data_IF_220349780026
#
_entry.id   IF_220349780026
#
_cell.length_a   1.000
_cell.length_b   1.000
_cell.length_c   1.000
_cell.angle_alpha   90.00
_cell.angle_beta   90.00
_cell.angle_gamma   90.00
#
_symmetry.space_group_name_H-M   'P 1'
#
loop_
_entity.id
_entity.type
_entity.pdbx_description
1 polymer ?
#
# COMPACT_ATOMS: atom_id res chain seq x y z
N UNK A 1 6.27 11.59 13.79
CA UNK A 1 6.46 9.59 13.12
C UNK A 1 7.05 9.81 12.43
N UNK A 2 7.89 8.55 11.85
CA UNK A 2 9.07 8.68 11.23
C UNK A 2 8.45 7.71 10.28
N UNK A 3 7.70 8.20 8.95
CA UNK A 3 7.18 7.07 8.19
C UNK A 3 8.36 5.74 7.39
N UNK A 4 8.23 5.12 7.39
CA UNK A 4 9.31 3.92 7.00
C UNK A 4 8.67 2.71 6.09
N UNK A 5 8.77 2.19 5.24
CA UNK A 5 8.52 1.29 4.33
C UNK A 5 7.64 -0.10 5.20
N UNK A 6 8.35 -0.24 6.42
CA UNK A 6 8.00 -1.60 7.41
C UNK A 6 7.02 -1.01 7.89
N UNK A 7 6.66 0.36 8.08
CA UNK A 7 5.27 0.86 8.92
C UNK A 7 4.14 0.93 7.89
N UNK A 8 4.51 1.45 6.91
CA UNK A 8 3.81 1.18 5.40
C UNK A 8 3.03 0.30 5.05
N UNK A 9 3.90 -0.89 5.22
CA UNK A 9 3.77 -2.54 4.83
C UNK A 9 2.72 -2.90 5.65
N UNK A 10 3.56 -2.92 6.94
CA UNK A 10 2.09 -3.17 8.58
C UNK A 10 1.01 -2.25 8.07
N UNK A 11 1.16 -1.32 8.29
CA UNK A 11 -0.91 -0.89 7.40
C UNK A 11 -1.65 -1.48 6.44
N UNK A 12 -0.77 -1.86 5.07
CA UNK A 12 -1.29 -1.99 4.54
C UNK A 12 -2.39 -3.40 4.68
N UNK A 13 -0.86 -4.75 5.09
CA UNK A 13 -1.64 -5.86 5.18
C UNK A 13 -2.69 -5.78 6.79
N UNK A 14 -2.35 -5.26 7.29
CA UNK A 14 -3.48 -5.06 8.47
C UNK A 14 -4.84 -4.41 7.74
N UNK A 15 -4.70 -3.18 7.31
CA UNK A 15 -6.44 -2.70 6.42
C UNK A 15 -6.62 -3.58 5.49
N UNK A 16 -5.80 -4.77 5.11
CA UNK A 16 -6.15 -5.47 3.69
C UNK A 16 -6.32 -7.00 4.60
N UNK A 17 -6.32 -7.54 5.76
CA UNK A 17 -6.22 -8.72 6.35
C UNK A 17 -7.42 -9.28 6.03
N UNK A 18 -8.91 -9.51 5.92
CA UNK A 18 -9.72 -9.81 5.33
C UNK A 18 -9.68 -10.25 4.24
N UNK A 19 -9.72 -9.24 3.43
CA UNK A 19 -9.10 -10.20 1.72
C UNK A 19 -8.18 -10.86 1.64
N UNK A 20 -7.09 -10.62 2.20
CA UNK A 20 -5.77 -11.56 2.28
C UNK A 20 -6.48 -12.99 2.91
N UNK A 21 -7.01 -12.65 4.10
CA UNK A 21 -7.46 -14.16 4.39
C UNK A 21 -8.65 -15.02 3.33
N UNK A 22 -9.47 -14.15 2.97
CA UNK A 22 -10.21 -14.70 2.33
C UNK A 22 -9.62 -15.75 0.30
N UNK A 23 -8.82 -14.81 0.32
CA UNK A 23 -7.94 -15.67 -0.03
C UNK A 23 -6.69 -16.42 -0.05
N UNK A 24 -6.81 -16.96 1.35
CA UNK A 24 -5.82 -18.36 2.10
C UNK A 24 -4.39 -17.57 2.14
N UNK A 25 -4.16 -16.44 1.89
CA UNK A 25 -2.98 -15.52 2.17
C UNK A 25 -2.75 -15.09 3.78
N UNK A 26 -1.01 -15.71 3.66
CA UNK A 26 -0.28 -15.08 5.51
C UNK A 26 0.24 -13.61 5.20
N UNK A 27 -0.45 -12.75 5.88
CA UNK A 27 0.10 -11.25 5.71
C UNK A 27 1.63 -11.36 6.27
N UNK A 28 2.00 -12.59 6.92
CA UNK A 28 3.57 -12.38 7.22
C UNK A 28 4.32 -12.97 6.10
N UNK A 29 4.09 -13.46 4.97
CA UNK A 29 4.70 -14.42 3.86
C UNK A 29 4.50 -13.64 2.71
N UNK A 30 4.19 -11.75 2.75
CA UNK A 30 3.54 -11.54 1.64
C UNK A 30 5.34 -11.01 1.39
N UNK A 31 5.61 -11.22 -0.18
CA UNK A 31 7.07 -10.86 -0.45
C UNK A 31 6.91 -9.27 -1.07
N UNK A 32 7.57 -8.57 -1.24
CA UNK A 32 7.62 -7.33 -1.69
C UNK A 32 7.07 -6.91 -3.03
N UNK A 33 7.32 -7.83 -3.89
CA UNK A 33 6.79 -7.95 -5.04
C UNK A 33 4.83 -8.54 -5.04
N UNK A 34 4.26 -8.66 -3.88
CA UNK A 34 3.18 -8.69 -3.87
C UNK A 34 2.37 -7.65 -4.41
N UNK A 35 1.94 -7.49 -5.34
CA UNK A 35 0.59 -6.98 -5.99
C UNK A 35 -0.72 -7.10 -5.64
N UNK A 36 -1.47 -6.39 -4.75
CA UNK A 36 -2.88 -5.98 -4.48
C UNK A 36 -3.87 -6.33 -5.42
N UNK A 37 -3.84 -6.04 -6.86
CA UNK A 37 -4.61 -5.93 -7.43
C UNK A 37 -4.60 -7.24 -8.42
N UNK A 38 -3.37 -7.41 -8.88
CA UNK A 38 -3.38 -8.86 -9.66
C UNK A 38 -3.12 -9.85 -8.92
N UNK A 39 -3.49 -10.05 -7.43
CA UNK A 39 -3.81 -11.25 -6.62
C UNK A 39 -5.16 -11.26 -6.04
N UNK A 40 -5.90 -10.20 -6.75
CA UNK A 40 -7.61 -9.57 -6.56
C UNK A 40 -8.11 -9.61 -5.28
N UNK A 41 -6.46 -8.81 -4.17
CA UNK A 41 -7.00 -7.95 -2.98
C UNK A 41 -7.41 -6.98 -2.96
N UNK A 42 -7.77 -5.91 -4.01
CA UNK A 42 -8.03 -4.80 -4.25
C UNK A 42 -8.55 -4.91 -6.27
N UNK A 43 -9.98 -4.10 -6.07
CA UNK A 43 -10.03 -3.75 -7.02
C UNK A 43 -9.91 -2.36 -7.97
N UNK A 44 -9.75 -2.24 -9.07
CA UNK A 44 -9.67 -0.80 -9.65
C UNK A 44 -10.25 0.23 -8.90
N UNK A 45 -11.12 0.44 -8.31
CA UNK A 45 -12.00 1.07 -7.54
C UNK A 45 -11.11 1.27 -5.81
N UNK A 46 -10.51 -0.12 -5.59
CA UNK A 46 -9.55 -0.53 -4.33
C UNK A 46 -8.57 -0.02 -4.32
N UNK A 47 -8.02 0.69 -5.50
CA UNK A 47 -6.59 1.78 -6.02
C UNK A 47 -7.27 2.77 -5.25
N UNK A 48 -8.19 3.60 -5.60
CA UNK A 48 -8.16 5.11 -4.88
C UNK A 48 -8.48 4.88 -3.23
N UNK A 49 -9.29 4.03 -2.15
CA UNK A 49 -9.26 3.65 -1.39
C UNK A 49 -8.18 3.51 -0.41
N UNK A 50 -6.97 2.67 -1.24
CA UNK A 50 -5.79 2.39 -0.90
C UNK A 50 -5.10 3.95 -0.50
N UNK A 51 -4.95 4.22 -1.70
CA UNK A 51 -4.11 5.97 -1.71
C UNK A 51 -5.02 7.11 -0.93
N UNK A 52 -6.08 7.08 -0.37
CA UNK A 52 -6.62 8.03 0.56
C UNK A 52 -6.17 6.97 1.83
N UNK A 53 -6.48 5.83 2.00
CA UNK A 53 -6.32 5.17 3.23
C UNK A 53 -4.59 5.42 3.84
N UNK A 54 -3.64 5.30 2.86
CA UNK A 54 -2.43 5.75 3.15
C UNK A 54 -2.01 7.24 3.67
N UNK A 55 -2.68 8.10 2.66
CA UNK A 55 -3.03 9.54 2.87
C UNK A 55 -3.46 10.14 4.17
N UNK A 56 -4.61 9.39 4.36
CA UNK A 56 -5.23 9.62 6.02
C UNK A 56 -4.24 9.14 7.33
N UNK A 57 -3.72 7.52 7.18
CA UNK A 57 -3.00 7.52 8.30
C UNK A 57 -1.77 8.30 8.13
N UNK A 58 -1.08 8.92 7.39
CA UNK A 58 0.45 9.15 7.28
C UNK A 58 0.25 10.47 7.68
N UNK A 59 -0.81 11.48 7.19
CA UNK A 59 -1.03 12.74 7.36
C UNK A 59 0.20 13.30 5.96
N UNK A 60 -0.53 12.61 4.32
CA UNK A 60 0.68 12.87 3.67
C UNK A 60 -0.14 13.37 2.28
N UNK A 61 0.56 14.02 1.34
CA UNK A 61 -0.40 13.68 -0.12
C UNK A 61 0.52 12.81 -0.97
N UNK A 62 0.45 11.52 -1.72
CA UNK A 62 0.79 11.35 -2.52
C UNK A 62 0.73 11.65 -4.39
N UNK A 63 1.73 12.46 -4.71
CA UNK A 63 1.95 12.47 -5.97
C UNK A 63 1.96 11.21 -6.85
N UNK A 64 0.89 10.60 -7.25
CA UNK A 64 0.14 9.95 -8.46
C UNK A 64 0.83 10.20 -9.76
N UNK A 65 1.12 10.91 -9.85
CA UNK A 65 1.42 11.60 -11.58
C UNK A 65 2.50 11.30 -11.56
N UNK A 66 3.87 11.13 -10.10
CA UNK A 66 4.91 11.14 -9.84
C UNK A 66 5.26 9.04 -9.47
N UNK A 67 4.43 8.19 -9.31
CA UNK A 67 3.70 7.08 -9.35
C UNK A 67 3.27 6.02 -10.27
N UNK A 68 4.24 5.58 -10.87
CA UNK A 68 3.67 4.25 -12.02
C UNK A 68 2.45 3.70 -11.65
N UNK A 69 1.50 3.45 -12.07
CA UNK A 69 0.23 2.90 -12.29
C UNK A 69 0.52 1.32 -11.91
N UNK A 70 1.51 0.94 -12.44
CA UNK A 70 1.48 -0.52 -12.10
C UNK A 70 2.39 -0.94 -11.07
N UNK A 71 3.12 0.25 -10.17
CA UNK A 71 3.73 -0.01 -9.23
C UNK A 71 2.84 0.29 -7.91
N UNK A 72 1.83 1.41 -7.95
CA UNK A 72 1.22 1.78 -6.87
C UNK A 72 0.38 0.23 -5.97
N UNK A 73 0.07 -0.67 -6.85
CA UNK A 73 -0.65 -1.79 -5.89
C UNK A 73 0.49 -2.74 -5.75
N UNK A 74 1.61 -2.68 -5.92
CA UNK A 74 2.69 -3.25 -5.20
C UNK A 74 3.41 -3.12 -3.88
N UNK A 75 2.90 -3.70 -2.77
CA UNK A 75 3.70 -3.21 -1.54
C UNK A 75 4.77 -2.89 -1.26
N UNK A 76 5.80 -3.61 -1.65
CA UNK A 76 7.66 -3.15 -1.79
C UNK A 76 7.17 -1.56 -2.56
N UNK A 77 7.10 -1.15 -3.73
CA UNK A 77 7.47 -0.07 -4.15
C UNK A 77 6.53 0.79 -3.85
N UNK A 78 4.72 0.90 -3.58
CA UNK A 78 4.58 1.73 -2.72
C UNK A 78 5.02 1.88 -1.43
N UNK A 79 5.29 0.32 -0.27
CA UNK A 79 5.83 1.40 0.91
C UNK A 79 6.99 1.99 0.77
N UNK A 80 7.81 1.90 -0.08
CA UNK A 80 9.05 2.64 0.10
C UNK A 80 8.79 4.04 -0.79
N UNK A 81 7.98 4.32 -1.66
CA UNK A 81 7.25 5.41 -1.66
C UNK A 81 7.07 6.39 -1.18
N UNK A 82 5.90 5.97 -0.43
CA UNK A 82 5.12 6.37 0.93
C UNK A 82 6.75 6.94 2.12
N UNK A 83 7.47 6.06 2.22
CA UNK A 83 8.57 6.44 3.45
C UNK A 83 9.55 7.27 2.84
N UNK A 84 9.80 7.68 1.71
CA UNK A 84 10.35 8.84 0.69
C UNK A 84 9.68 9.99 0.21
N UNK A 85 8.30 10.09 0.53
CA UNK A 85 7.45 11.23 0.33
C UNK A 85 7.67 12.10 1.16
N UNK A 86 8.33 13.43 0.16
CA UNK A 86 9.06 14.87 0.59
C UNK A 86 7.71 15.49 0.93
N UNK A 87 5.98 15.79 0.59
CA UNK A 87 5.36 16.26 0.99
C UNK A 87 4.46 15.15 2.52
N UNK A 88 5.29 15.98 3.52
CA UNK A 88 5.10 15.70 5.04
C UNK A 88 4.50 17.43 5.09
N UNK A 89 3.60 17.49 4.75
CA UNK A 89 2.36 18.98 5.79
C UNK A 89 2.20 19.06 7.30
#
# INVERSE_FOLDING_TARGET
MEITAANVRQFLVTRYFEPLERLGLIPGDLSDDFDFLLNGVIDSFGILEMISAIEEEFGIQLDLEALDAEKITIIGPLSCYVAESPNRQ
#
